data_IF_695337072798
#
_entry.id   IF_695337072798
#
_cell.length_a   1.000
_cell.length_b   1.000
_cell.length_c   1.000
_cell.angle_alpha   90.00
_cell.angle_beta   90.00
_cell.angle_gamma   90.00
#
_symmetry.space_group_name_H-M   'P 1'
#
loop_
_entity.id
_entity.type
_entity.pdbx_description
1 polymer ?
#
# COMPACT_ATOMS: atom_id res chain seq x y z
N UNK A 1 -11.60 52.50 -5.19
CA UNK A 1 -11.04 52.67 -6.52
C UNK A 1 -9.86 52.50 -5.97
N UNK A 2 -9.11 50.71 -6.21
CA UNK A 2 -7.87 50.78 -6.16
C UNK A 2 -7.06 50.55 -7.62
N UNK A 3 -5.85 51.56 -7.48
CA UNK A 3 -4.80 51.69 -9.11
C UNK A 3 -4.33 50.48 -8.55
N UNK A 4 -3.87 49.25 -9.39
CA UNK A 4 -3.07 48.47 -9.59
C UNK A 4 -1.89 49.05 -10.68
N UNK A 5 -0.29 48.64 -10.37
CA UNK A 5 0.09 49.45 -10.82
C UNK A 5 0.44 47.94 -12.57
N UNK A 6 0.59 48.33 -13.61
CA UNK A 6 0.86 47.47 -15.09
C UNK A 6 2.31 47.70 -14.81
N UNK A 7 2.96 46.25 -14.78
CA UNK A 7 4.41 46.46 -15.15
C UNK A 7 4.91 45.67 -15.13
N UNK A 8 4.75 44.47 -14.60
CA UNK A 8 6.10 43.01 -14.19
C UNK A 8 6.11 42.74 -15.90
N UNK A 9 7.43 42.47 -16.09
CA UNK A 9 8.18 41.57 -17.18
C UNK A 9 7.79 40.61 -17.00
N UNK A 10 7.31 39.74 -17.86
CA UNK A 10 6.99 38.19 -17.76
C UNK A 10 8.23 37.68 -18.42
N UNK A 11 9.16 37.17 -17.46
CA UNK A 11 10.54 36.52 -17.65
C UNK A 11 9.85 35.38 -18.42
N UNK A 12 10.71 35.37 -19.36
CA UNK A 12 10.36 34.01 -20.87
C UNK A 12 10.92 32.81 -19.79
N UNK A 13 10.29 31.41 -20.52
CA UNK A 13 10.57 30.22 -19.74
C UNK A 13 11.95 29.67 -20.16
N UNK A 14 12.38 30.39 -21.29
CA UNK A 14 14.20 30.30 -21.68
C UNK A 14 15.34 30.53 -20.88
N UNK A 15 15.24 31.08 -19.87
CA UNK A 15 16.36 31.24 -19.01
C UNK A 15 16.67 30.93 -17.79
N UNK A 16 15.96 29.19 -17.64
CA UNK A 16 16.18 28.05 -16.97
C UNK A 16 17.01 27.30 -17.12
N UNK A 17 18.26 27.43 -17.96
CA UNK A 17 19.14 26.59 -18.53
C UNK A 17 20.37 26.21 -17.85
N UNK A 18 19.65 26.13 -16.56
CA UNK A 18 20.96 25.37 -15.72
C UNK A 18 20.93 23.68 -15.75
N UNK A 19 22.05 23.60 -16.74
CA UNK A 19 22.98 22.45 -16.96
C UNK A 19 23.07 22.40 -15.83
N UNK A 20 22.24 20.82 -15.36
CA UNK A 20 22.59 20.44 -13.84
C UNK A 20 23.48 19.05 -14.94
N UNK A 21 24.27 19.46 -14.74
CA UNK A 21 24.84 17.51 -14.87
C UNK A 21 24.70 16.95 -14.03
N UNK A 22 23.39 15.65 -14.28
CA UNK A 22 22.78 15.26 -14.00
C UNK A 22 23.60 13.97 -13.77
N UNK A 23 24.88 13.25 -12.33
CA UNK A 23 25.83 12.33 -12.52
C UNK A 23 24.96 11.18 -12.69
N UNK A 24 24.35 10.36 -13.30
CA UNK A 24 24.02 9.48 -13.73
C UNK A 24 24.41 8.67 -12.03
N UNK A 25 23.64 8.42 -11.04
CA UNK A 25 24.56 7.67 -9.61
C UNK A 25 23.82 6.26 -9.89
N UNK A 26 24.71 5.74 -10.32
CA UNK A 26 24.56 4.07 -11.05
C UNK A 26 24.18 3.20 -9.79
N UNK A 27 23.69 3.34 -8.50
CA UNK A 27 23.28 2.43 -6.93
C UNK A 27 22.34 2.74 -7.49
N UNK A 28 21.74 1.31 -7.53
CA UNK A 28 20.40 1.17 -7.31
C UNK A 28 19.77 1.36 -5.73
N UNK A 29 20.38 1.02 -4.60
CA UNK A 29 20.37 1.60 -3.33
C UNK A 29 21.09 2.81 -3.61
N UNK A 30 20.17 3.55 -2.64
CA UNK A 30 20.82 4.97 -2.42
C UNK A 30 21.60 4.82 -1.15
N UNK A 31 22.60 5.96 -0.88
CA UNK A 31 23.50 5.60 0.11
C UNK A 31 23.17 6.42 1.59
N UNK A 32 21.35 6.79 1.61
CA UNK A 32 21.08 7.00 3.18
C UNK A 32 19.96 6.11 3.19
N UNK A 33 20.00 4.96 2.56
CA UNK A 33 18.78 3.92 3.29
C UNK A 33 19.26 3.30 4.17
N UNK A 34 19.07 2.87 4.97
CA UNK A 34 19.60 1.43 6.08
C UNK A 34 18.94 0.29 6.14
N UNK A 35 19.92 -0.15 5.70
CA UNK A 35 19.57 -1.76 5.32
C UNK A 35 20.02 -2.37 6.03
N UNK A 36 19.64 -3.06 7.03
CA UNK A 36 19.87 -3.94 8.41
C UNK A 36 20.97 -5.40 7.52
N UNK A 37 21.89 -5.49 7.98
CA UNK A 37 22.92 -6.79 7.36
C UNK A 37 22.12 -8.26 7.54
N UNK A 38 21.24 -8.48 8.08
CA UNK A 38 20.31 -9.84 8.30
C UNK A 38 18.92 -9.83 7.36
N UNK A 39 18.87 -8.52 6.37
CA UNK A 39 18.22 -8.34 5.47
C UNK A 39 18.50 -9.08 4.07
N UNK A 40 17.73 -9.85 3.29
CA UNK A 40 17.82 -10.59 2.49
C UNK A 40 17.36 -9.57 1.01
N UNK A 41 17.94 -8.97 0.10
CA UNK A 41 17.49 -8.07 -0.46
C UNK A 41 17.87 -8.88 -2.39
N UNK A 42 16.73 -8.86 -3.25
CA UNK A 42 17.21 -9.89 -4.39
C UNK A 42 18.12 -8.83 -5.82
N UNK A 43 18.05 -9.48 -6.44
CA UNK A 43 18.67 -8.76 -7.59
C UNK A 43 17.97 -7.93 -8.48
N UNK A 44 18.45 -6.42 -8.67
CA UNK A 44 17.94 -5.49 -9.60
C UNK A 44 16.88 -4.76 -8.87
N UNK A 45 17.07 -4.65 -7.33
CA UNK A 45 16.28 -4.22 -6.47
C UNK A 45 16.22 -2.72 -6.22
N UNK A 46 15.54 -1.76 -6.10
CA UNK A 46 15.69 -0.09 -6.42
C UNK A 46 15.32 0.37 -5.17
N UNK A 47 16.11 0.78 -4.06
CA UNK A 47 16.01 1.48 -2.82
C UNK A 47 16.54 2.94 -2.68
N UNK A 48 14.99 3.66 -2.64
CA UNK A 48 15.26 5.75 -2.16
C UNK A 48 15.93 5.74 -0.61
N UNK A 49 16.03 7.29 -0.89
CA UNK A 49 16.51 7.93 0.43
C UNK A 49 16.14 7.99 1.22
N UNK A 50 16.45 7.68 2.83
CA UNK A 50 15.78 7.73 3.99
C UNK A 50 15.20 6.32 4.23
N UNK A 51 15.25 5.46 3.14
CA UNK A 51 14.23 4.19 3.68
C UNK A 51 15.27 3.55 4.29
N UNK A 52 14.08 2.60 5.22
CA UNK A 52 14.68 1.44 6.42
C UNK A 52 14.08 0.01 5.98
N UNK A 53 15.14 -0.76 6.35
CA UNK A 53 15.15 -2.18 6.01
C UNK A 53 15.06 -2.71 7.31
N UNK A 54 14.44 -3.67 7.76
CA UNK A 54 14.54 -4.34 8.84
C UNK A 54 15.39 -5.52 8.70
N UNK A 55 15.81 -6.38 10.06
CA UNK A 55 16.19 -7.50 9.93
C UNK A 55 15.79 -8.98 9.51
N UNK A 56 14.87 -9.06 9.61
CA UNK A 56 13.34 -10.17 9.08
C UNK A 56 13.14 -9.75 7.87
N UNK A 57 13.55 -9.54 6.72
CA UNK A 57 12.96 -8.89 5.48
C UNK A 57 13.18 -9.25 4.29
N UNK A 58 12.60 -10.02 3.55
CA UNK A 58 12.83 -10.51 2.33
C UNK A 58 12.65 -9.70 1.29
N UNK A 59 12.86 -9.31 0.19
CA UNK A 59 12.48 -8.43 -1.07
C UNK A 59 12.96 -8.93 -2.40
N UNK A 60 12.08 -9.35 -2.83
CA UNK A 60 12.41 -10.28 -4.40
C UNK A 60 12.85 -9.38 -5.35
N UNK A 61 13.10 -9.69 -6.47
CA UNK A 61 14.21 -9.36 -7.48
C UNK A 61 13.93 -7.90 -8.22
N UNK A 62 13.73 -7.09 -8.82
CA UNK A 62 13.10 -6.06 -9.57
C UNK A 62 12.04 -5.12 -8.75
N UNK A 63 12.34 -5.44 -7.05
CA UNK A 63 11.26 -4.27 -6.28
C UNK A 63 11.90 -2.93 -6.53
N UNK A 64 11.26 -2.41 -6.81
CA UNK A 64 11.28 -0.92 -6.57
C UNK A 64 10.89 0.01 -4.95
N UNK A 65 11.54 0.56 -3.98
CA UNK A 65 11.12 0.84 -2.99
C UNK A 65 11.29 2.66 -3.02
N UNK A 66 10.40 3.27 -2.52
CA UNK A 66 10.47 4.74 -3.03
C UNK A 66 11.65 5.58 -1.71
N UNK A 67 11.57 6.90 -1.31
CA UNK A 67 12.05 7.14 0.03
C UNK A 67 11.55 7.30 1.20
N UNK A 68 11.85 7.16 2.17
CA UNK A 68 11.46 7.50 3.42
C UNK A 68 10.44 5.76 3.91
N UNK A 69 10.48 4.88 2.94
CA UNK A 69 9.50 3.62 3.52
C UNK A 69 10.11 2.82 4.33
N UNK A 70 9.47 2.57 5.01
CA UNK A 70 9.47 1.41 6.25
C UNK A 70 9.50 0.34 6.17
N UNK A 71 10.24 -0.97 5.88
CA UNK A 71 9.70 -2.40 5.71
C UNK A 71 10.55 -2.92 6.78
N UNK A 72 9.65 -3.35 7.82
CA UNK A 72 10.02 -4.49 9.28
C UNK A 72 9.57 -5.50 9.69
N UNK A 73 9.74 -5.95 10.56
CA UNK A 73 8.87 -7.40 11.09
C UNK A 73 9.69 -8.35 10.68
N UNK A 74 8.78 -9.27 10.32
CA UNK A 74 8.99 -10.75 9.20
C UNK A 74 8.11 -10.31 8.38
N UNK A 75 8.67 -9.48 6.86
CA UNK A 75 8.19 -9.59 5.91
C UNK A 75 8.67 -10.13 4.70
N UNK A 76 8.15 -10.66 4.08
CA UNK A 76 8.27 -11.34 3.08
C UNK A 76 7.39 -10.68 1.66
N UNK A 77 8.40 -9.86 0.96
CA UNK A 77 8.09 -8.88 -0.60
C UNK A 77 8.46 -9.65 -1.70
N UNK A 78 7.66 -10.30 -2.89
CA UNK A 78 7.74 -11.16 -3.72
C UNK A 78 8.85 -10.11 -5.02
N UNK A 79 8.64 -10.12 -6.22
CA UNK A 79 9.46 -9.80 -7.25
C UNK A 79 8.70 -8.63 -7.71
N UNK A 80 9.09 -7.47 -8.57
CA UNK A 80 8.42 -6.31 -9.59
C UNK A 80 7.48 -5.58 -8.44
N UNK A 81 7.60 -5.58 -7.30
CA UNK A 81 6.38 -4.54 -6.49
C UNK A 81 7.30 -2.99 -6.21
N UNK A 82 6.27 -2.41 -6.26
CA UNK A 82 6.19 -0.90 -5.93
C UNK A 82 5.71 -0.37 -4.99
N UNK A 83 7.02 0.14 -4.63
CA UNK A 83 6.15 0.85 -2.82
C UNK A 83 6.85 2.09 -2.42
N UNK A 84 5.81 3.24 -2.63
CA UNK A 84 5.92 4.46 -2.48
C UNK A 84 6.09 4.95 -1.91
N UNK A 85 6.53 6.76 -1.55
CA UNK A 85 7.72 7.24 -0.74
C UNK A 85 6.62 7.13 0.65
N UNK A 86 7.38 6.81 1.73
CA UNK A 86 6.38 6.79 3.30
C UNK A 86 5.64 5.89 3.63
N UNK A 87 5.31 4.97 2.87
CA UNK A 87 4.88 3.47 3.28
C UNK A 87 5.46 2.58 4.43
N UNK A 88 4.84 2.04 5.26
CA UNK A 88 5.03 1.52 6.19
C UNK A 88 4.88 0.15 6.32
N UNK A 89 5.87 -1.21 5.83
CA UNK A 89 4.83 -2.10 5.48
C UNK A 89 5.93 -3.52 6.64
N UNK A 90 4.74 -4.14 7.10
CA UNK A 90 5.02 -5.29 8.22
C UNK A 90 5.29 -4.41 9.56
N UNK A 91 4.71 -3.27 9.77
CA UNK A 91 4.61 -2.52 11.66
C UNK A 91 3.80 -3.55 12.30
N UNK A 92 3.88 -3.53 13.50
CA UNK A 92 3.69 -3.93 14.72
C UNK A 92 1.82 -3.95 14.93
N UNK A 93 1.10 -4.97 14.53
CA UNK A 93 -0.60 -4.77 14.87
C UNK A 93 -1.05 -3.75 15.54
N UNK A 94 -1.96 -2.89 15.29
CA UNK A 94 -2.53 -2.39 16.13
C UNK A 94 -3.83 -3.03 16.75
N UNK A 95 -3.34 -3.87 17.63
CA UNK A 95 -4.55 -4.65 18.22
C UNK A 95 -3.56 -4.46 20.13
N UNK A 96 -4.50 -4.21 21.16
CA UNK A 96 -4.05 -3.78 22.56
C UNK A 96 -3.65 -5.97 22.83
N UNK A 97 -4.05 -6.95 22.27
CA UNK A 97 -3.77 -7.99 22.33
C UNK A 97 -2.40 -8.58 22.12
N UNK A 98 -1.52 -7.53 21.51
CA UNK A 98 -0.15 -7.88 20.68
C UNK A 98 1.07 -7.39 21.69
N UNK A 99 1.59 -8.54 21.93
CA UNK A 99 3.02 -8.54 22.57
C UNK A 99 4.12 -8.62 22.47
N UNK A 100 4.37 -8.61 21.22
CA UNK A 100 5.54 -8.47 20.32
C UNK A 100 5.78 -10.19 19.87
N UNK A 101 5.30 -10.75 19.62
CA UNK A 101 5.36 -11.71 19.36
C UNK A 101 5.23 -11.65 17.58
N UNK A 102 6.25 -13.15 17.42
CA UNK A 102 6.31 -13.21 16.18
C UNK A 102 5.04 -13.53 15.50
N UNK A 103 4.89 -12.78 13.96
CA UNK A 103 4.35 -13.12 12.78
C UNK A 103 4.50 -12.29 12.01
N UNK A 104 3.90 -12.70 10.74
CA UNK A 104 4.38 -12.23 9.39
C UNK A 104 3.92 -11.26 8.60
N UNK A 105 4.28 -10.99 7.76
CA UNK A 105 3.42 -10.74 6.65
C UNK A 105 4.21 -10.87 4.92
N UNK A 106 3.49 -11.19 4.26
CA UNK A 106 3.50 -11.98 2.95
C UNK A 106 2.62 -10.82 1.76
N UNK A 107 3.82 -10.48 1.14
CA UNK A 107 3.29 -9.81 -0.32
C UNK A 107 3.81 -10.37 -1.57
N UNK A 108 2.63 -10.84 -2.75
CA UNK A 108 3.36 -11.44 -3.60
C UNK A 108 4.23 -10.29 -4.64
N UNK A 109 3.51 -10.71 -5.73
CA UNK A 109 4.55 -9.82 -7.11
C UNK A 109 3.66 -8.99 -7.71
N UNK A 110 4.19 -7.38 -8.49
CA UNK A 110 3.56 -6.96 -9.32
C UNK A 110 2.83 -6.32 -8.48
N UNK A 111 2.94 -5.82 -7.11
CA UNK A 111 1.80 -5.00 -6.36
C UNK A 111 2.25 -3.52 -6.50
N UNK A 112 1.20 -2.44 -6.19
CA UNK A 112 1.50 -1.12 -6.22
C UNK A 112 1.39 -0.50 -4.83
N UNK A 113 1.67 -0.47 -4.47
CA UNK A 113 1.60 0.17 -2.79
C UNK A 113 2.07 1.65 -2.93
N UNK A 114 1.11 2.62 -2.39
CA UNK A 114 1.02 3.66 -2.84
C UNK A 114 1.51 4.51 -1.58
N UNK A 115 1.66 5.87 -1.63
CA UNK A 115 2.53 6.75 -1.01
C UNK A 115 1.75 6.58 0.45
N UNK A 116 2.44 6.64 1.70
CA UNK A 116 1.96 6.29 3.35
C UNK A 116 0.68 5.25 3.80
N UNK A 117 0.37 4.26 2.57
CA UNK A 117 -0.25 3.25 3.22
C UNK A 117 0.67 2.42 4.23
N UNK A 118 0.01 2.09 5.19
CA UNK A 118 -0.01 1.28 6.25
C UNK A 118 -0.35 -0.45 5.86
N UNK A 119 1.03 -1.13 5.98
CA UNK A 119 0.49 -3.06 6.07
C UNK A 119 0.70 -3.42 7.21
N UNK A 120 -0.04 -3.69 8.30
CA UNK A 120 0.31 -4.83 9.64
C UNK A 120 0.91 -6.12 9.23
N UNK A 121 1.46 -6.67 9.83
CA UNK A 121 1.81 -8.40 9.91
C UNK A 121 0.66 -8.68 10.91
N UNK A 122 0.52 -9.78 10.54
CA UNK A 122 -0.66 -10.87 11.61
C UNK A 122 -0.44 -10.86 13.36
N UNK A 123 -1.39 -11.58 13.64
CA UNK A 123 -1.10 -11.91 15.52
C UNK A 123 -1.22 -13.22 15.50
N UNK A 124 -0.67 -13.65 16.03
CA UNK A 124 -0.45 -15.30 16.97
C UNK A 124 -2.20 -16.09 16.94
N UNK A 125 -3.04 -14.86 17.51
CA UNK A 125 -4.73 -15.23 17.29
C UNK A 125 -5.37 -15.36 16.39
N UNK A 126 -4.66 -14.69 15.07
CA UNK A 126 -4.86 -14.55 14.01
C UNK A 126 -4.44 -15.70 12.97
N UNK A 127 -3.87 -16.75 13.39
CA UNK A 127 -3.09 -17.18 12.53
C UNK A 127 -1.60 -16.62 12.25
N UNK A 128 -0.94 -15.75 12.56
CA UNK A 128 -0.03 -15.24 12.80
C UNK A 128 0.73 -14.47 11.29
N UNK A 129 -0.19 -14.50 10.59
CA UNK A 129 0.24 -13.94 9.11
C UNK A 129 -1.49 -12.78 8.29
N UNK A 130 -0.91 -11.63 8.03
CA UNK A 130 -1.14 -10.97 7.06
C UNK A 130 -0.74 -11.44 5.78
N UNK A 131 -1.61 -11.66 4.77
CA UNK A 131 -1.70 -12.15 3.10
C UNK A 131 -1.75 -11.43 2.31
N UNK A 132 -0.97 -10.76 1.00
CA UNK A 132 -1.37 -9.85 0.13
C UNK A 132 -0.64 -10.64 -1.12
N UNK A 133 -1.45 -10.70 -2.19
CA UNK A 133 -1.61 -11.84 -3.46
C UNK A 133 -0.96 -10.54 -4.31
N UNK A 134 -1.35 -10.68 -5.63
CA UNK A 134 -0.45 -10.18 -6.53
C UNK A 134 -0.88 -9.28 -7.37
N UNK A 135 -0.81 -8.25 -8.42
CA UNK A 135 -1.11 -7.53 -9.25
C UNK A 135 -2.09 -6.60 -8.53
N UNK A 136 -2.12 -6.35 -7.24
CA UNK A 136 -2.75 -5.31 -6.32
C UNK A 136 -2.21 -4.12 -6.21
N UNK A 137 -3.37 -2.70 -6.61
CA UNK A 137 -3.15 -1.38 -6.51
C UNK A 137 -3.35 -1.32 -4.93
N UNK A 138 -2.60 -1.17 -4.02
CA UNK A 138 -2.86 -0.14 -2.50
C UNK A 138 -2.60 1.26 -2.90
N UNK A 139 -3.82 2.12 -3.08
CA UNK A 139 -3.58 3.91 -3.14
C UNK A 139 -3.22 4.16 -1.75
N UNK A 140 -2.95 5.34 -2.08
CA UNK A 140 -2.06 6.06 -1.32
C UNK A 140 -3.36 6.59 0.47
N UNK A 141 -2.09 6.16 1.21
CA UNK A 141 -3.17 6.35 2.82
C UNK A 141 -4.08 5.04 3.27
N UNK A 142 -3.78 4.14 2.49
CA UNK A 142 -4.77 2.64 2.33
C UNK A 142 -4.18 2.31 3.82
N UNK A 143 -4.78 1.71 4.98
CA UNK A 143 -4.72 0.93 5.96
C UNK A 143 -4.88 -0.61 5.90
N UNK A 144 -4.13 -1.45 5.64
CA UNK A 144 -4.57 -2.84 5.65
C UNK A 144 -4.06 -3.25 6.90
N UNK A 145 -5.22 -3.74 8.04
CA UNK A 145 -4.76 -4.26 9.18
C UNK A 145 -4.30 -5.69 9.40
N UNK A 146 -3.69 -6.07 10.60
CA UNK A 146 -3.26 -7.64 10.76
C UNK A 146 -4.19 -8.46 10.39
N UNK A 147 -3.60 -9.43 10.04
CA UNK A 147 -4.27 -11.10 9.63
C UNK A 147 -5.25 -11.09 8.62
N UNK A 148 -5.22 -10.14 8.03
CA UNK A 148 -6.59 -9.96 6.62
C UNK A 148 -5.57 -11.05 5.49
N UNK A 149 -6.66 -11.61 4.86
CA UNK A 149 -6.13 -12.22 3.54
C UNK A 149 -6.53 -11.90 2.10
N UNK A 150 -5.53 -10.79 1.22
CA UNK A 150 -5.84 -10.11 0.24
C UNK A 150 -5.65 -10.86 -1.03
N UNK A 151 -6.33 -10.83 -2.00
CA UNK A 151 -6.09 -11.42 -3.14
C UNK A 151 -5.48 -10.76 -4.14
N UNK A 152 -5.96 -11.38 -5.21
CA UNK A 152 -5.19 -10.81 -7.02
C UNK A 152 -5.60 -9.84 -7.02
N UNK A 153 -5.06 -8.86 -8.13
CA UNK A 153 -5.99 -8.03 -9.24
C UNK A 153 -7.02 -7.04 -8.12
N UNK A 154 -6.46 -6.47 -6.96
CA UNK A 154 -7.44 -5.78 -6.70
C UNK A 154 -6.75 -4.41 -6.22
N UNK A 155 -8.07 -3.80 -6.55
CA UNK A 155 -7.44 -1.91 -6.32
C UNK A 155 -8.33 -1.23 -5.18
N UNK A 156 -7.98 -1.05 -4.35
CA UNK A 156 -8.01 -0.33 -2.75
C UNK A 156 -7.70 1.27 -3.14
N UNK A 157 -8.63 2.12 -3.20
CA UNK A 157 -8.70 2.86 -3.15
C UNK A 157 -8.54 4.41 -2.02
N UNK A 158 -7.95 5.42 -2.55
CA UNK A 158 -7.13 6.09 -1.60
C UNK A 158 -7.86 6.31 -0.08
N UNK A 159 -7.07 6.24 1.10
CA UNK A 159 -7.67 6.84 2.61
C UNK A 159 -8.39 5.37 2.90
N UNK A 160 -9.13 4.18 2.50
CA UNK A 160 -9.70 3.42 3.00
C UNK A 160 -8.95 2.29 3.99
N UNK A 161 -10.06 2.02 4.89
CA UNK A 161 -9.24 1.41 6.42
C UNK A 161 -9.85 -0.09 6.03
N UNK A 162 -9.18 -1.00 5.70
CA UNK A 162 -9.30 -2.37 6.14
C UNK A 162 -8.91 -2.88 7.67
N UNK A 163 -10.22 -3.39 8.31
CA UNK A 163 -9.74 -3.52 9.69
C UNK A 163 -9.68 -5.16 9.71
N UNK A 164 -9.03 -5.40 10.85
CA UNK A 164 -8.58 -6.76 10.99
C UNK A 164 -8.99 -7.64 10.88
N UNK A 165 -8.28 -9.36 10.61
CA UNK A 165 -8.99 -10.39 9.73
C UNK A 165 -10.09 -10.29 8.75
N UNK A 166 -10.02 -9.41 7.73
CA UNK A 166 -10.71 -9.20 6.62
C UNK A 166 -10.16 -9.82 5.84
N UNK A 167 -11.06 -11.16 4.85
CA UNK A 167 -10.84 -11.97 3.63
C UNK A 167 -11.36 -11.10 2.37
N UNK A 168 -10.30 -10.74 1.80
CA UNK A 168 -10.61 -9.64 -0.20
C UNK A 168 -10.69 -10.87 -0.97
N UNK A 169 -11.81 -11.39 -2.11
CA UNK A 169 -11.38 -12.26 -2.83
C UNK A 169 -10.80 -11.73 -4.13
N UNK A 170 -10.86 -12.06 -5.20
CA UNK A 170 -9.78 -11.76 -6.20
C UNK A 170 -10.55 -10.64 -6.94
N UNK A 171 -10.18 -10.20 -8.02
CA UNK A 171 -10.81 -8.62 -8.74
C UNK A 171 -11.85 -8.44 -8.06
N UNK A 172 -11.75 -7.41 -6.67
CA UNK A 172 -12.81 -6.76 -5.97
C UNK A 172 -12.21 -4.86 -6.23
N UNK A 173 -13.10 -4.15 -6.16
CA UNK A 173 -12.68 -2.54 -6.25
C UNK A 173 -13.27 -1.83 -4.72
N UNK A 174 -12.62 -1.62 -4.40
CA UNK A 174 -13.10 -0.80 -3.11
C UNK A 174 -12.86 0.94 -3.53
N UNK A 175 -13.58 1.55 -3.48
CA UNK A 175 -13.79 2.88 -3.54
C UNK A 175 -13.18 3.98 -2.56
N UNK A 176 -12.82 5.11 -2.72
CA UNK A 176 -12.44 6.13 -1.51
C UNK A 176 -12.85 5.96 -0.35
N UNK A 177 -11.99 5.64 0.76
CA UNK A 177 -13.17 5.97 2.31
C UNK A 177 -13.72 5.54 2.43
N UNK A 178 -13.09 4.15 2.53
CA UNK A 178 -14.10 2.41 2.47
C UNK A 178 -13.37 2.46 4.21
N UNK A 179 -14.74 1.90 4.97
CA UNK A 179 -14.66 1.72 5.98
C UNK A 179 -15.00 0.23 6.01
N UNK A 180 -13.95 -0.93 6.44
CA UNK A 180 -14.68 -2.68 6.34
C UNK A 180 -14.08 -3.20 7.77
N UNK A 181 -15.41 -3.67 8.38
CA UNK A 181 -15.33 -3.87 9.86
C UNK A 181 -14.17 -5.50 9.89
N UNK A 182 -13.74 -5.44 10.74
CA UNK A 182 -13.19 -6.61 11.44
C UNK A 182 -13.87 -8.27 10.62
N UNK A 183 -12.88 -8.94 10.66
CA UNK A 183 -13.78 -10.06 10.05
C UNK A 183 -14.78 -10.61 8.79
N UNK A 184 -15.23 -8.98 7.78
CA UNK A 184 -15.99 -8.93 6.92
C UNK A 184 -15.28 -9.80 5.96
N UNK A 185 -16.16 -10.64 5.03
CA UNK A 185 -15.58 -11.25 3.48
C UNK A 185 -15.95 -10.65 2.62
N UNK A 186 -15.35 -10.14 1.86
CA UNK A 186 -15.76 -9.13 -0.12
C UNK A 186 -15.23 -10.72 -0.65
N UNK A 187 -16.55 -10.85 -1.65
CA UNK A 187 -16.26 -11.92 -2.24
C UNK A 187 -15.99 -11.30 -3.69
N UNK A 188 -15.11 -12.68 -4.57
CA UNK A 188 -14.50 -11.82 -5.64
C UNK A 188 -15.86 -10.85 -6.60
N UNK A 189 -14.64 -10.00 -7.49
CA UNK A 189 -15.43 -9.10 -8.36
C UNK A 189 -16.43 -7.97 -7.29
N UNK A 190 -17.03 -8.43 -6.33
CA UNK A 190 -17.74 -6.94 -5.58
C UNK A 190 -16.50 -5.64 -5.89
N UNK A 191 -17.82 -5.15 -6.18
CA UNK A 191 -17.28 -3.53 -6.08
C UNK A 191 -18.09 -2.89 -4.81
N UNK A 192 -17.26 -2.02 -3.85
CA UNK A 192 -17.37 -0.99 -2.90
C UNK A 192 -16.81 0.33 -3.28
N UNK A 193 -18.75 0.83 -2.82
CA UNK A 193 -18.90 2.67 -3.35
C UNK A 193 -18.06 3.36 -2.29
N UNK A 194 -18.00 4.48 -3.11
CA UNK A 194 -16.60 5.42 -2.11
C UNK A 194 -17.32 5.60 -0.81
N UNK A 195 -16.87 6.12 0.27
CA UNK A 195 -17.27 6.72 1.49
C UNK A 195 -18.57 5.32 2.12
N UNK A 196 -18.23 4.46 1.55
CA UNK A 196 -19.23 3.47 1.98
C UNK A 196 -18.42 2.63 3.29
N UNK A 197 -19.83 2.14 4.45
CA UNK A 197 -18.84 1.54 5.64
C UNK A 197 -19.65 -0.03 5.91
N UNK A 198 -18.15 -0.72 5.39
CA UNK A 198 -19.22 -1.98 5.18
C UNK A 198 -19.16 -3.03 6.32
N UNK A 199 -19.98 -3.69 6.87
CA UNK A 199 -20.53 -4.14 8.05
C UNK A 199 -20.55 -5.62 8.46
N UNK A 200 -20.88 -6.04 6.77
CA UNK A 200 -20.80 -7.54 6.81
C UNK A 200 -20.76 -8.02 5.50
N UNK A 201 -20.72 -9.39 5.12
CA UNK A 201 -20.24 -10.13 3.86
C UNK A 201 -20.62 -9.44 3.28
N UNK A 202 -19.71 -9.59 2.11
CA UNK A 202 -20.45 -9.07 0.28
C UNK A 202 -20.47 -9.94 -0.22
N UNK A 203 -21.42 -10.72 -0.95
CA UNK A 203 -21.10 -11.58 -1.80
C UNK A 203 -20.56 -11.33 -3.17
N UNK A 204 -20.06 -12.13 -3.93
CA UNK A 204 -19.48 -12.20 -5.26
C UNK A 204 -20.13 -11.29 -5.98
N UNK A 205 -19.70 -10.64 -6.94
CA UNK A 205 -20.31 -9.84 -8.08
C UNK A 205 -21.22 -8.76 -7.74
N UNK A 206 -21.65 -8.27 -6.56
CA UNK A 206 -22.26 -7.20 -6.41
C UNK A 206 -21.75 -5.90 -5.86
N UNK A 207 -22.74 -4.83 -6.10
CA UNK A 207 -22.28 -3.07 -5.88
C UNK A 207 -22.64 -3.00 -4.64
N UNK A 208 -21.83 -2.43 -3.14
CA UNK A 208 -22.77 -1.99 -2.40
C UNK A 208 -22.15 -0.69 -2.42
N UNK A 209 -22.86 0.07 -1.49
CA UNK A 209 -22.85 1.11 -1.19
C UNK A 209 -23.63 1.52 -0.12
N UNK A 210 -23.27 2.83 0.36
CA UNK A 210 -24.16 3.15 1.81
C UNK A 210 -23.20 3.42 3.31
N UNK A 211 -23.92 3.93 4.19
CA UNK A 211 -23.84 3.74 5.27
C UNK A 211 -24.73 3.85 5.98
N UNK A 212 -24.97 2.15 6.86
CA UNK A 212 -24.18 1.14 6.26
C UNK A 212 -24.25 0.39 4.72
N UNK A 213 -23.23 -0.08 4.22
CA UNK A 213 -23.40 -0.70 2.85
C UNK A 213 -25.06 -1.42 2.89
N UNK A 214 -25.10 -1.39 1.47
CA UNK A 214 -26.43 -2.07 0.67
C UNK A 214 -26.61 -2.28 -0.16
N UNK A 215 -27.03 -3.50 -0.75
CA UNK A 215 -26.56 -4.20 -2.27
C UNK A 215 -27.28 -3.08 -2.70
N UNK A 216 -26.41 -2.70 -4.43
CA UNK A 216 -26.57 -1.28 -5.10
C UNK A 216 -27.36 -2.26 -6.38
N UNK A 217 -26.52 -3.13 -6.57
CA UNK A 217 -27.04 -4.04 -8.41
C UNK A 217 -25.72 -4.97 -8.45
N UNK A 218 -25.71 -6.05 -9.84
CA UNK A 218 -24.73 -6.88 -10.27
C UNK A 218 -23.44 -6.14 -10.64
N UNK A 219 -22.17 -6.42 -10.71
CA UNK A 219 -20.99 -5.77 -10.89
C UNK A 219 -21.01 -7.10 -12.47
N UNK A 220 -21.54 -6.07 -13.67
CA UNK A 220 -21.29 -6.79 -15.22
C UNK A 220 -20.13 -6.37 -15.70
N UNK A 221 -19.55 -5.38 -15.26
CA UNK A 221 -18.34 -4.76 -15.97
C UNK A 221 -16.61 -5.07 -15.27
N UNK A 222 -16.91 -6.31 -14.25
CA UNK A 222 -15.73 -5.83 -13.41
C UNK A 222 -14.97 -7.44 -13.35
#
# INVERSE_FOLDING_TARGET
MAVYPRGGEVVSPTEISRESKVVPIRRKIHPTAIIDPNAVIGTDVEIGPFTIIGPNVEIGDGTKIGSRVIVEGWTVIGKDNKIYAGAVVGNEPQDLKFKGEKSYLFIGDNNIIREYATISRGTVGGGGETRIGNNNLIMSYVHVAHDCQVGNNIVVAHGSGIAGHVTIEDRVVIGGLVGIHQFTKIGRMAMIGAHTMVTKDVPPYIIVDGHPAKPFGINIVG
#
